data_IF_328889057952
#
_entry.id   IF_328889057952
#
_cell.length_a   1.000
_cell.length_b   1.000
_cell.length_c   1.000
_cell.angle_alpha   90.00
_cell.angle_beta   90.00
_cell.angle_gamma   90.00
#
_symmetry.space_group_name_H-M   'P 1'
#
loop_
_entity.id
_entity.type
_entity.pdbx_description
1 polymer ?
#
# COMPACT_ATOMS: atom_id res chain seq x y z
N UNK A 1 -23.02 -1.12 20.05
CA UNK A 1 -23.98 -0.06 19.77
C UNK A 1 -25.27 -0.38 20.69
N UNK A 2 -25.96 0.60 21.03
CA UNK A 2 -27.18 0.67 21.56
C UNK A 2 -28.49 -0.48 21.16
N UNK A 3 -28.94 -1.86 22.01
CA UNK A 3 -29.94 -2.59 21.16
C UNK A 3 -31.60 -1.57 21.79
N UNK A 4 -31.70 -0.86 20.38
CA UNK A 4 -32.87 -0.61 20.25
C UNK A 4 -34.47 -1.65 20.45
N UNK A 5 -34.54 -3.16 20.22
CA UNK A 5 -34.98 -3.78 20.31
C UNK A 5 -35.30 -4.61 21.87
N UNK A 6 -34.20 -4.69 22.93
CA UNK A 6 -34.22 -4.81 24.07
C UNK A 6 -35.27 -3.82 25.16
N UNK A 7 -35.51 -4.65 25.60
CA UNK A 7 -37.13 -4.07 26.70
C UNK A 7 -35.77 -3.91 28.33
N UNK A 8 -34.43 -4.10 28.36
CA UNK A 8 -33.46 -3.96 29.37
C UNK A 8 -33.00 -2.30 28.90
N UNK A 9 -32.96 -1.55 29.96
CA UNK A 9 -31.69 -0.01 29.81
C UNK A 9 -30.51 -0.69 29.79
N UNK A 10 -29.83 -0.08 28.99
CA UNK A 10 -28.59 -0.12 28.34
C UNK A 10 -27.46 -1.71 27.72
N UNK A 11 -28.95 -2.27 27.10
CA UNK A 11 -28.44 -2.98 26.20
C UNK A 11 -27.94 -3.01 25.39
N UNK A 12 -27.00 -3.72 24.66
CA UNK A 12 -25.89 -3.79 24.01
C UNK A 12 -26.07 -5.01 22.53
N UNK A 13 -26.22 -3.99 21.23
CA UNK A 13 -26.05 -5.25 20.13
C UNK A 13 -24.67 -5.14 19.55
N UNK A 14 -24.27 -6.33 19.22
CA UNK A 14 -23.31 -6.36 18.15
C UNK A 14 -23.38 -6.65 16.76
N UNK A 15 -22.36 -5.39 16.08
CA UNK A 15 -23.10 -5.77 14.43
C UNK A 15 -21.56 -6.85 13.97
N UNK A 16 -21.88 -7.83 13.69
CA UNK A 16 -21.03 -8.68 13.27
C UNK A 16 -20.82 -8.54 12.30
N UNK A 17 -21.29 -7.64 10.70
CA UNK A 17 -20.41 -7.27 9.35
C UNK A 17 -21.14 -8.10 8.48
N UNK A 18 -21.89 -9.34 9.22
CA UNK A 18 -22.34 -10.33 8.14
C UNK A 18 -23.65 -10.41 7.97
N UNK A 19 -24.17 -10.23 6.36
CA UNK A 19 -25.46 -9.97 5.75
C UNK A 19 -25.99 -11.37 5.76
N UNK A 20 -27.44 -11.44 6.25
CA UNK A 20 -28.00 -12.70 6.18
C UNK A 20 -29.35 -12.32 6.00
N UNK A 21 -30.18 -13.64 5.59
CA UNK A 21 -31.50 -13.32 5.15
C UNK A 21 -32.56 -14.33 6.19
N UNK A 22 -33.73 -14.65 6.74
CA UNK A 22 -34.33 -15.43 7.46
C UNK A 22 -34.91 -16.63 6.06
N UNK A 23 -34.79 -17.72 6.33
CA UNK A 23 -35.37 -18.60 5.57
C UNK A 23 -36.85 -19.03 5.91
N UNK A 24 -37.91 -19.07 4.84
CA UNK A 24 -39.02 -19.61 5.80
C UNK A 24 -39.05 -21.08 6.69
N UNK A 25 -38.07 -21.90 6.69
CA UNK A 25 -37.57 -22.87 7.62
C UNK A 25 -37.18 -22.09 9.13
N UNK A 26 -37.04 -20.82 9.25
CA UNK A 26 -36.66 -19.89 10.31
C UNK A 26 -35.14 -20.49 10.51
N UNK A 27 -34.17 -20.52 9.60
CA UNK A 27 -32.96 -20.66 9.82
C UNK A 27 -32.62 -19.61 9.13
N UNK A 28 -31.24 -19.48 9.26
CA UNK A 28 -30.40 -17.96 8.98
C UNK A 28 -29.55 -18.68 7.73
N UNK A 29 -29.52 -17.81 6.45
CA UNK A 29 -29.06 -17.95 5.15
C UNK A 29 -28.06 -16.68 5.21
N UNK A 30 -26.56 -17.44 5.48
CA UNK A 30 -25.48 -16.68 5.10
C UNK A 30 -25.17 -16.14 3.57
N UNK A 31 -25.42 -14.67 3.45
CA UNK A 31 -25.06 -13.91 2.38
C UNK A 31 -24.06 -13.24 2.51
N UNK A 32 -23.14 -13.71 3.15
CA UNK A 32 -21.53 -12.53 2.88
C UNK A 32 -21.33 -11.43 3.72
N UNK A 33 -20.28 -10.87 3.80
CA UNK A 33 -20.54 -9.89 4.54
C UNK A 33 -20.33 -8.62 3.84
N UNK A 34 -21.17 -7.42 5.05
CA UNK A 34 -22.00 -6.27 4.46
C UNK A 34 -20.31 -5.18 4.23
N UNK A 35 -19.60 -5.60 5.22
CA UNK A 35 -17.92 -5.07 5.20
C UNK A 35 -17.08 -5.55 4.32
N UNK A 36 -15.92 -4.82 3.26
CA UNK A 36 -15.34 -4.58 2.04
C UNK A 36 -13.88 -4.56 2.86
N UNK A 37 -13.83 -5.94 3.94
CA UNK A 37 -12.32 -6.20 4.35
C UNK A 37 -11.63 -6.62 3.67
N UNK A 38 -10.25 -5.69 3.09
CA UNK A 38 -9.27 -6.35 2.75
C UNK A 38 -7.88 -6.13 3.57
N UNK A 39 -6.99 -6.88 2.31
CA UNK A 39 -5.26 -6.86 3.37
C UNK A 39 -4.99 -5.51 2.06
N UNK A 40 -3.90 -5.13 2.50
CA UNK A 40 -2.94 -3.76 2.09
C UNK A 40 -1.60 -3.78 2.34
N UNK A 41 -0.81 -4.15 1.60
CA UNK A 41 0.98 -3.83 2.31
C UNK A 41 1.11 -4.51 3.96
N UNK A 42 0.10 -5.71 4.27
CA UNK A 42 0.09 -6.03 5.71
C UNK A 42 -0.65 -5.63 6.66
N UNK A 43 -1.96 -4.40 6.16
CA UNK A 43 -2.45 -4.13 7.44
C UNK A 43 -3.88 -5.04 7.09
N UNK A 44 -4.76 -5.17 7.81
CA UNK A 44 -5.89 -5.52 7.77
C UNK A 44 -6.73 -3.83 7.78
N UNK A 45 -7.59 -3.67 6.52
CA UNK A 45 -8.20 -2.40 6.51
C UNK A 45 -9.58 -2.82 6.37
N UNK A 46 -10.37 -2.07 7.33
CA UNK A 46 -11.91 -2.10 6.83
C UNK A 46 -12.32 -0.45 6.08
N UNK A 47 -12.79 -1.11 4.75
CA UNK A 47 -12.91 0.00 3.71
C UNK A 47 -14.37 0.52 4.38
N UNK A 48 -15.60 -0.03 4.90
CA UNK A 48 -16.19 0.87 5.33
C UNK A 48 -15.96 2.25 6.56
N UNK A 49 -14.86 2.19 7.62
CA UNK A 49 -14.72 2.95 7.62
C UNK A 49 -14.13 3.99 7.65
N UNK A 50 -13.16 3.64 6.71
CA UNK A 50 -12.85 5.20 5.55
C UNK A 50 -14.09 5.35 4.59
N UNK A 51 -14.64 4.91 4.60
CA UNK A 51 -15.98 5.54 3.75
C UNK A 51 -16.84 6.41 4.36
N UNK A 52 -17.10 5.70 5.99
CA UNK A 52 -17.69 6.44 7.08
C UNK A 52 -16.98 8.15 7.28
N UNK A 53 -15.68 8.07 7.49
CA UNK A 53 -14.83 8.93 7.85
C UNK A 53 -15.07 9.85 6.35
N UNK A 54 -14.80 9.54 5.30
CA UNK A 54 -15.19 10.32 4.11
C UNK A 54 -16.64 11.04 4.09
N UNK A 55 -17.53 10.63 4.67
CA UNK A 55 -18.85 11.25 4.29
C UNK A 55 -19.40 12.00 5.08
N UNK A 56 -18.61 11.59 6.15
CA UNK A 56 -18.76 12.89 7.46
C UNK A 56 -17.99 14.36 7.14
N UNK A 57 -17.30 14.20 5.69
CA UNK A 57 -16.62 15.61 5.47
C UNK A 57 -17.76 16.58 4.72
N UNK A 58 -17.39 17.92 4.70
CA UNK A 58 -17.97 18.90 4.38
C UNK A 58 -18.34 18.59 2.28
N UNK A 59 -19.20 18.56 2.01
CA UNK A 59 -19.50 18.48 0.72
C UNK A 59 -19.62 17.23 -0.09
N UNK A 60 -19.17 16.04 0.90
CA UNK A 60 -19.29 14.69 0.40
C UNK A 60 -20.50 14.14 0.70
N UNK A 61 -21.23 13.97 -0.36
CA UNK A 61 -22.37 13.06 -0.10
C UNK A 61 -22.70 11.51 -0.21
N UNK A 62 -21.68 10.92 -0.40
CA UNK A 62 -21.46 9.67 -0.42
C UNK A 62 -19.42 8.89 -1.05
N UNK A 63 -19.96 8.10 -0.55
CA UNK A 63 -17.98 7.65 -0.66
C UNK A 63 -18.13 6.13 -1.07
N UNK A 64 -17.02 5.22 -1.30
CA UNK A 64 -16.62 4.00 -2.24
C UNK A 64 -15.42 3.92 -1.90
N UNK A 65 -14.88 2.76 -0.80
CA UNK A 65 -13.09 2.83 -0.93
C UNK A 65 -13.47 1.24 -1.43
N UNK A 66 -12.10 1.09 -2.29
CA UNK A 66 -11.78 0.24 -3.23
C UNK A 66 -10.19 -0.28 -2.91
N UNK A 67 -9.66 -1.31 -2.47
CA UNK A 67 -8.28 -1.77 -3.05
C UNK A 67 -8.67 -2.16 -4.85
N UNK A 68 -8.15 -1.54 -5.82
CA UNK A 68 -7.59 -1.45 -6.79
C UNK A 68 -6.19 -2.16 -6.84
N UNK A 69 -6.25 -2.87 -8.30
CA UNK A 69 -4.65 -3.40 -8.54
C UNK A 69 -4.88 -3.68 -10.13
N UNK A 70 -4.79 -2.51 -10.79
CA UNK A 70 -4.74 -2.52 -12.35
C UNK A 70 -3.79 -2.80 -12.72
N UNK A 71 -2.56 -2.68 -11.85
CA UNK A 71 -1.52 -3.99 -12.50
C UNK A 71 -0.71 -4.74 -11.58
N UNK A 72 -0.75 -6.19 -12.08
CA UNK A 72 -0.26 -6.98 -11.38
C UNK A 72 0.72 -6.67 -9.87
N UNK A 73 0.30 -7.18 -9.02
CA UNK A 73 1.36 -6.70 -8.01
C UNK A 73 0.99 -5.36 -7.34
N UNK A 74 0.88 -4.79 -8.01
CA UNK A 74 0.41 -3.26 -7.24
C UNK A 74 -0.70 -3.08 -6.60
N UNK A 75 -1.20 -2.96 -5.47
CA UNK A 75 -2.45 -2.64 -4.83
C UNK A 75 -2.28 -1.00 -4.29
N UNK A 76 -3.52 -1.00 -4.31
CA UNK A 76 -3.70 0.77 -4.39
C UNK A 76 -4.76 1.19 -3.16
N UNK A 77 -5.06 1.81 -2.38
CA UNK A 77 -6.39 2.28 -2.29
C UNK A 77 -6.92 3.51 -2.62
N UNK A 78 -7.96 3.75 -3.09
CA UNK A 78 -8.43 4.51 -3.66
C UNK A 78 -10.25 4.56 -3.25
N UNK A 79 -10.51 5.89 -2.91
CA UNK A 79 -11.98 6.65 -2.75
C UNK A 79 -12.44 7.48 -3.66
N UNK A 80 -13.56 6.94 -3.95
CA UNK A 80 -14.82 7.68 -5.28
C UNK A 80 -15.72 8.11 -4.70
N UNK A 81 -15.94 9.33 -4.85
CA UNK A 81 -16.87 10.41 -4.05
C UNK A 81 -17.88 11.05 -4.87
N UNK A 82 -18.96 10.87 -4.56
CA UNK A 82 -20.06 11.74 -4.83
C UNK A 82 -19.99 12.93 -3.83
N UNK A 83 -19.37 14.15 -4.73
CA UNK A 83 -19.13 15.66 -4.20
C UNK A 83 -20.06 17.00 -4.86
N UNK A 84 -20.49 17.64 -3.92
CA UNK A 84 -20.90 19.07 -4.18
C UNK A 84 -19.84 19.85 -5.12
N UNK A 85 -19.25 19.62 -6.16
CA UNK A 85 -17.99 20.44 -6.83
C UNK A 85 -16.92 19.62 -6.99
N UNK A 86 -15.92 19.53 -6.75
CA UNK A 86 -14.37 19.34 -7.09
C UNK A 86 -14.00 19.43 -5.48
N UNK A 87 -13.93 18.42 -4.42
CA UNK A 87 -13.48 18.99 -3.19
C UNK A 87 -11.56 18.72 -3.53
N UNK A 88 -11.23 19.53 -2.92
CA UNK A 88 -8.98 19.41 -3.03
C UNK A 88 -8.58 17.93 -2.17
N UNK A 89 -8.20 17.35 -3.39
CA UNK A 89 -7.27 15.78 -2.43
C UNK A 89 -6.51 15.87 -1.52
N UNK A 90 -5.71 16.76 -1.30
CA UNK A 90 -4.84 17.06 -0.44
C UNK A 90 -5.81 18.05 1.36
N UNK A 91 -6.68 18.77 1.01
CA UNK A 91 -7.78 18.76 2.35
C UNK A 91 -8.03 17.58 2.91
N UNK A 92 -8.92 16.51 1.94
CA UNK A 92 -9.59 15.45 2.20
C UNK A 92 -8.36 14.56 2.96
N UNK A 93 -7.02 14.48 2.90
CA UNK A 93 -5.97 14.03 3.00
C UNK A 93 -5.78 14.26 4.68
N UNK A 94 -5.76 15.55 4.77
CA UNK A 94 -4.99 16.07 6.03
C UNK A 94 -7.06 15.81 7.16
N UNK A 95 -7.80 16.22 6.33
CA UNK A 95 -9.13 16.33 7.49
C UNK A 95 -9.36 14.21 7.80
N UNK A 96 -9.11 13.52 7.15
CA UNK A 96 -8.68 11.96 7.24
C UNK A 96 -7.61 11.92 8.25
N UNK A 97 -6.51 12.19 7.97
CA UNK A 97 -5.45 12.22 9.11
C UNK A 97 -5.41 12.52 10.17
N UNK A 98 -7.30 12.96 11.13
CA UNK A 98 -7.37 13.37 11.87
C UNK A 98 -8.12 12.27 12.61
N UNK A 99 -8.14 11.27 12.31
CA UNK A 99 -9.33 10.06 12.31
C UNK A 99 -8.94 8.92 11.95
N UNK A 100 -8.29 8.97 10.75
CA UNK A 100 -7.66 7.65 10.58
C UNK A 100 -6.38 6.97 10.88
N UNK A 101 -5.69 6.02 11.14
CA UNK A 101 -4.43 5.94 10.61
C UNK A 101 -4.12 5.82 9.40
N UNK A 102 -2.56 6.08 8.97
CA UNK A 102 -2.26 7.08 7.99
C UNK A 102 -2.06 5.67 6.82
N UNK A 103 -2.02 4.40 7.20
CA UNK A 103 -2.53 3.27 5.98
C UNK A 103 -3.57 2.85 5.34
N UNK A 104 -4.61 3.68 6.06
CA UNK A 104 -6.17 3.66 5.44
C UNK A 104 -6.66 4.94 4.99
N UNK A 105 -5.60 5.55 4.94
CA UNK A 105 -6.11 7.17 4.34
C UNK A 105 -5.50 6.74 2.79
N UNK A 106 -7.01 7.07 1.54
CA UNK A 106 -6.75 6.63 0.68
C UNK A 106 -5.42 7.81 -0.20
N UNK A 107 -4.68 6.52 -1.11
CA UNK A 107 -3.73 7.25 -2.20
C UNK A 107 -4.68 8.42 -3.44
N UNK A 108 -5.48 8.23 -3.31
CA UNK A 108 -6.27 8.78 -4.49
C UNK A 108 -7.67 8.67 -4.27
N UNK A 109 -8.01 10.34 -4.75
CA UNK A 109 -9.46 10.68 -4.65
C UNK A 109 -10.45 10.88 -6.29
N UNK A 110 -11.36 10.25 -6.47
CA UNK A 110 -11.95 10.26 -7.76
C UNK A 110 -13.43 10.51 -7.42
N UNK A 111 -14.13 12.08 -8.22
CA UNK A 111 -15.19 12.71 -8.12
C UNK A 111 -16.00 11.78 -9.64
N UNK A 112 -17.01 11.18 -9.25
CA UNK A 112 -17.99 11.19 -10.19
C UNK A 112 -19.59 11.55 -9.85
N UNK A 113 -20.30 11.70 -11.05
CA UNK A 113 -21.11 12.34 -11.18
C UNK A 113 -22.42 10.94 -10.79
N UNK A 114 -21.79 9.88 -10.90
CA UNK A 114 -23.24 8.93 -10.14
C UNK A 114 -22.13 7.71 -10.22
N UNK A 115 -22.30 6.95 -8.74
CA UNK A 115 -21.99 5.57 -8.96
C UNK A 115 -22.25 4.53 -10.47
N UNK A 116 -21.79 3.60 -10.55
CA UNK A 116 -21.84 2.73 -11.06
C UNK A 116 -23.02 1.63 -10.34
N UNK A 117 -23.74 1.03 -10.77
CA UNK A 117 -24.89 0.22 -10.08
C UNK A 117 -25.09 -1.32 -10.76
N UNK A 118 -25.20 -1.95 -10.09
CA UNK A 118 -25.66 -3.33 -10.78
C UNK A 118 -26.99 -3.42 -10.78
N UNK A 119 -27.66 -4.30 -12.01
CA UNK A 119 -29.01 -4.45 -11.79
C UNK A 119 -30.24 -4.44 -10.90
N UNK A 120 -29.09 -4.80 -9.31
CA UNK A 120 -29.88 -4.62 -8.36
C UNK A 120 -29.89 -3.35 -7.59
N UNK A 121 -29.57 -2.25 -8.34
CA UNK A 121 -28.98 -0.81 -7.69
C UNK A 121 -28.48 -0.82 -6.78
N UNK A 122 -27.75 -1.68 -6.25
CA UNK A 122 -26.25 -1.63 -5.78
C UNK A 122 -25.18 -1.03 -6.27
N UNK A 123 -24.56 -0.25 -5.46
CA UNK A 123 -22.98 0.62 -6.47
C UNK A 123 -22.29 -1.17 -6.89
N UNK A 124 -21.99 -0.99 -8.08
CA UNK A 124 -21.27 -2.66 -9.35
C UNK A 124 -19.30 -1.59 -8.60
N UNK A 125 -19.02 -2.22 -7.28
CA UNK A 125 -17.36 -2.38 -6.94
C UNK A 125 -16.46 -2.02 -7.88
N UNK A 126 -16.80 -3.63 -9.20
CA UNK A 126 -16.35 -3.84 -10.61
C UNK A 126 -16.23 -2.64 -11.50
N UNK A 127 -17.14 -1.89 -11.36
CA UNK A 127 -17.44 -1.08 -12.79
C UNK A 127 -16.84 0.21 -12.86
N UNK A 128 -16.11 0.27 -11.19
CA UNK A 128 -15.66 2.03 -10.89
C UNK A 128 -14.58 1.60 -12.16
N UNK A 129 -14.15 3.39 -12.68
CA UNK A 129 -13.13 3.30 -13.61
C UNK A 129 -11.55 3.35 -12.88
N UNK A 130 -10.98 2.88 -13.40
CA UNK A 130 -9.02 3.54 -13.01
C UNK A 130 -9.08 5.40 -12.99
N UNK A 131 -8.40 5.63 -11.66
CA UNK A 131 -8.45 6.66 -11.60
C UNK A 131 -7.14 7.22 -12.36
N UNK A 132 -7.92 8.29 -13.04
CA UNK A 132 -7.29 9.18 -14.42
C UNK A 132 -6.46 10.02 -13.33
N UNK A 133 -5.45 10.18 -14.30
CA UNK A 133 -4.71 12.00 -13.59
C UNK A 133 -5.88 12.83 -14.22
N UNK A 134 -6.19 14.51 -13.53
CA UNK A 134 -7.19 15.28 -13.56
C UNK A 134 -6.44 15.48 -14.76
N UNK A 135 -7.63 15.70 -16.23
CA UNK A 135 -6.76 16.50 -17.67
C UNK A 135 -6.46 18.27 -16.82
N UNK A 136 -5.58 18.44 -16.89
CA UNK A 136 -5.11 19.40 -16.96
C UNK A 136 -5.27 20.50 -18.19
N UNK A 137 -5.61 21.54 -18.19
CA UNK A 137 -6.57 22.66 -19.23
C UNK A 137 -5.24 22.61 -20.11
N UNK A 138 -5.29 22.14 -21.21
CA UNK A 138 -4.92 22.46 -22.65
C UNK A 138 -4.33 23.83 -22.46
N UNK A 139 -2.83 24.73 -22.50
CA UNK A 139 -2.89 25.52 -22.66
C UNK A 139 -3.36 26.01 -24.43
N UNK A 140 -4.08 27.30 -24.23
CA UNK A 140 -4.64 27.68 -25.50
C UNK A 140 -3.30 28.36 -26.58
N UNK A 141 -3.16 28.32 -27.59
CA UNK A 141 -2.39 28.71 -28.06
C UNK A 141 -0.47 27.95 -28.33
N UNK A 142 -0.37 27.66 -30.01
CA UNK A 142 1.01 27.38 -29.54
C UNK A 142 1.24 29.08 -30.63
N UNK A 143 2.36 30.00 -29.92
CA UNK A 143 3.05 31.08 -30.79
C UNK A 143 4.64 30.67 -31.01
N UNK A 144 4.95 30.44 -32.11
CA UNK A 144 6.07 30.26 -32.24
C UNK A 144 6.82 31.35 -32.34
N UNK A 145 8.03 31.29 -31.96
CA UNK A 145 8.53 32.18 -31.88
C UNK A 145 10.17 31.73 -31.02
N UNK A 146 10.90 30.82 -31.38
CA UNK A 146 12.95 30.89 -31.78
C UNK A 146 13.45 31.24 -30.37
N UNK A 147 14.42 29.96 -30.13
CA UNK A 147 15.52 29.90 -29.48
C UNK A 147 15.52 30.47 -27.72
N UNK A 148 15.49 29.53 -26.71
CA UNK A 148 16.24 28.87 -25.72
C UNK A 148 15.88 28.49 -24.37
N UNK A 149 16.64 27.76 -23.96
CA UNK A 149 16.51 26.53 -22.80
C UNK A 149 16.00 27.56 -21.49
N UNK A 150 14.72 28.03 -21.05
CA UNK A 150 14.58 28.24 -19.71
C UNK A 150 14.63 26.98 -18.55
N UNK A 151 16.14 27.25 -17.82
CA UNK A 151 16.35 26.37 -16.73
C UNK A 151 16.35 28.15 -15.71
N UNK A 152 14.90 27.91 -15.50
CA UNK A 152 15.14 29.36 -14.51
C UNK A 152 14.71 28.98 -13.03
N UNK A 153 14.74 28.24 -11.79
CA UNK A 153 14.42 28.04 -10.68
C UNK A 153 13.41 28.23 -10.08
N UNK A 154 12.78 27.22 -9.93
CA UNK A 154 11.65 26.59 -8.75
C UNK A 154 12.38 26.51 -7.32
N UNK A 155 12.42 27.40 -6.51
CA UNK A 155 12.91 28.05 -5.09
C UNK A 155 12.10 27.36 -3.95
N UNK A 156 12.84 26.40 -3.75
CA UNK A 156 12.56 25.51 -2.27
C UNK A 156 14.31 25.59 -1.60
N UNK A 157 14.55 25.74 -0.32
CA UNK A 157 15.70 25.58 0.91
C UNK A 157 16.04 24.07 0.60
N UNK A 158 17.22 23.77 0.06
CA UNK A 158 17.56 21.78 0.10
C UNK A 158 17.28 21.07 -1.64
N UNK A 159 17.52 22.69 -2.09
CA UNK A 159 17.64 21.63 -3.68
C UNK A 159 19.19 21.43 -4.21
N UNK A 160 19.58 20.42 -4.22
CA UNK A 160 20.43 19.78 -5.32
C UNK A 160 19.62 19.72 -6.74
N UNK A 161 20.35 20.61 -7.36
CA UNK A 161 19.07 20.60 -8.45
C UNK A 161 19.56 20.17 -9.96
N UNK A 162 20.21 19.15 -9.35
CA UNK A 162 20.80 18.14 -10.47
C UNK A 162 20.08 16.69 -10.72
N UNK A 163 19.52 16.19 -9.25
CA UNK A 163 18.94 14.86 -9.48
C UNK A 163 17.25 15.07 -9.84
N UNK A 164 16.62 16.26 -9.49
CA UNK A 164 15.22 16.37 -9.73
C UNK A 164 15.68 17.07 -11.07
N UNK A 165 16.11 17.91 -11.41
CA UNK A 165 15.65 18.29 -13.04
C UNK A 165 16.52 17.23 -13.63
N UNK A 166 17.22 16.10 -13.27
CA UNK A 166 17.18 15.23 -14.30
C UNK A 166 15.44 13.87 -14.09
N UNK A 167 15.00 13.85 -13.25
CA UNK A 167 13.90 13.07 -13.14
C UNK A 167 12.53 14.02 -14.01
N UNK A 168 12.50 14.98 -13.32
CA UNK A 168 11.42 16.13 -13.78
C UNK A 168 11.97 15.88 -15.70
N UNK A 169 13.05 16.34 -15.69
CA UNK A 169 13.12 15.77 -17.31
C UNK A 169 13.23 14.19 -18.05
N UNK A 170 13.08 13.40 -17.23
CA UNK A 170 12.42 11.91 -17.72
C UNK A 170 11.28 12.18 -17.70
N UNK A 171 10.52 12.28 -16.41
CA UNK A 171 9.22 12.50 -16.23
C UNK A 171 8.43 13.32 -18.18
N UNK A 172 8.92 14.44 -17.90
CA UNK A 172 8.34 15.23 -19.13
C UNK A 172 7.92 14.61 -20.51
N UNK A 173 9.60 13.48 -20.78
CA UNK A 173 9.66 12.85 -21.82
C UNK A 173 8.62 11.69 -21.74
N UNK A 174 8.24 10.97 -20.65
CA UNK A 174 7.90 9.73 -20.88
C UNK A 174 6.02 10.52 -20.24
N UNK A 175 5.52 11.52 -19.87
CA UNK A 175 4.11 11.86 -19.55
C UNK A 175 3.93 13.02 -20.43
N UNK A 176 4.76 13.17 -21.52
CA UNK A 176 4.51 14.03 -22.71
C UNK A 176 3.90 15.66 -21.76
N UNK A 177 4.40 15.44 -20.35
CA UNK A 177 4.09 16.99 -19.97
C UNK A 177 4.75 18.02 -19.39
N UNK A 178 4.91 19.45 -20.35
CA UNK A 178 5.46 20.73 -19.98
C UNK A 178 5.69 20.70 -18.34
N UNK A 179 6.65 21.67 -17.88
CA UNK A 179 6.79 22.47 -16.23
C UNK A 179 6.36 21.43 -15.15
N UNK A 180 6.65 20.70 -14.76
CA UNK A 180 6.89 19.18 -13.83
C UNK A 180 7.71 20.42 -12.73
N UNK A 181 6.84 20.86 -11.91
CA UNK A 181 7.27 20.75 -10.18
C UNK A 181 7.66 20.00 -9.37
N UNK A 182 8.56 20.51 -8.15
CA UNK A 182 8.87 19.52 -7.34
C UNK A 182 7.92 19.33 -6.44
N UNK A 183 6.65 19.70 -6.29
CA UNK A 183 5.64 19.37 -5.79
C UNK A 183 4.50 18.47 -6.47
N UNK A 184 5.09 17.95 -7.91
CA UNK A 184 4.19 17.41 -9.00
C UNK A 184 4.10 15.69 -8.46
N UNK A 185 3.27 15.18 -8.47
CA UNK A 185 2.65 13.84 -8.31
C UNK A 185 3.13 12.93 -9.68
N UNK A 186 3.61 11.82 -9.45
CA UNK A 186 3.89 11.36 -11.28
C UNK A 186 2.50 10.59 -11.51
N UNK A 187 1.86 10.14 -10.70
CA UNK A 187 0.52 9.53 -10.75
C UNK A 187 -0.51 10.48 -11.11
N UNK A 188 -0.30 11.70 -10.33
CA UNK A 188 -1.57 12.96 -10.71
C UNK A 188 -0.86 13.38 -11.79
N UNK A 189 0.14 13.51 -12.61
CA UNK A 189 0.73 14.02 -13.84
C UNK A 189 0.08 12.96 -15.24
N UNK A 190 -0.57 11.35 -14.88
CA UNK A 190 -1.31 11.07 -15.74
C UNK A 190 -0.28 9.70 -15.68
N UNK A 191 1.55 9.15 -14.79
CA UNK A 191 1.84 8.43 -14.77
C UNK A 191 0.73 7.11 -14.24
N UNK A 192 1.37 5.70 -14.75
CA UNK A 192 0.67 4.73 -14.44
C UNK A 192 1.90 3.68 -14.04
N UNK A 193 1.61 2.07 -13.89
CA UNK A 193 2.97 1.67 -13.27
C UNK A 193 3.67 1.31 -14.87
N UNK A 194 3.33 1.20 -15.71
CA UNK A 194 4.22 1.12 -17.58
C UNK A 194 5.30 2.22 -17.36
N UNK A 195 4.49 3.24 -17.40
CA UNK A 195 5.49 4.65 -17.64
C UNK A 195 6.05 4.61 -15.79
N UNK A 196 5.88 4.13 -14.69
CA UNK A 196 6.81 4.19 -13.73
C UNK A 196 7.64 2.84 -13.88
N UNK A 197 7.62 2.26 -14.44
CA UNK A 197 8.77 1.00 -15.26
C UNK A 197 9.39 1.59 -15.82
N UNK A 198 8.97 2.72 -17.15
CA UNK A 198 9.63 3.29 -17.98
C UNK A 198 10.79 4.25 -17.18
N UNK A 199 9.96 4.89 -16.48
CA UNK A 199 10.80 5.68 -15.45
C UNK A 199 11.82 5.26 -15.01
N UNK A 200 11.79 4.46 -13.72
CA UNK A 200 12.67 3.75 -13.04
C UNK A 200 13.55 3.40 -14.03
N UNK A 201 13.28 2.89 -15.18
CA UNK A 201 14.66 2.32 -16.19
C UNK A 201 15.83 3.38 -16.63
N UNK A 202 14.84 4.46 -17.04
CA UNK A 202 15.53 6.17 -17.32
C UNK A 202 16.30 6.17 -15.73
N UNK A 203 15.58 6.49 -14.82
CA UNK A 203 16.51 7.29 -13.51
C UNK A 203 17.59 6.36 -13.44
N UNK A 204 17.48 5.03 -13.22
CA UNK A 204 18.92 4.28 -12.72
C UNK A 204 20.07 3.96 -13.85
N UNK A 205 19.59 4.02 -15.25
CA UNK A 205 20.41 4.20 -16.25
C UNK A 205 21.13 5.66 -16.26
N UNK A 206 20.35 6.74 -16.40
CA UNK A 206 20.95 8.17 -16.70
C UNK A 206 21.59 8.47 -15.19
N UNK A 207 21.11 8.52 -13.80
CA UNK A 207 21.25 8.81 -12.55
C UNK A 207 22.71 7.71 -12.04
N UNK A 208 22.35 6.65 -12.83
CA UNK A 208 23.84 5.22 -12.26
C UNK A 208 23.24 4.80 -10.29
N UNK A 209 21.85 5.17 -10.51
CA UNK A 209 21.55 4.55 -8.85
C UNK A 209 21.05 3.02 -8.48
N UNK A 210 21.55 2.20 -9.05
CA UNK A 210 21.14 1.05 -9.11
C UNK A 210 20.56 0.45 -7.78
N UNK A 211 20.53 1.13 -6.65
CA UNK A 211 19.92 1.01 -5.37
C UNK A 211 18.24 1.23 -5.32
N UNK A 212 18.02 1.87 -6.19
CA UNK A 212 16.78 2.65 -6.85
C UNK A 212 15.79 0.81 -7.04
N UNK A 213 14.89 0.86 -6.01
CA UNK A 213 13.30 0.00 -6.55
C UNK A 213 12.16 0.31 -7.41
N UNK A 214 11.82 0.01 -7.83
CA UNK A 214 10.50 -0.09 -8.36
C UNK A 214 9.03 0.65 -7.39
N UNK A 215 9.10 -0.12 -6.68
CA UNK A 215 9.12 0.63 -5.67
C UNK A 215 8.73 2.50 -4.47
N UNK A 216 9.54 2.73 -5.17
CA UNK A 216 10.62 3.57 -4.27
C UNK A 216 9.83 4.96 -5.49
N UNK A 217 9.17 4.33 -6.32
CA UNK A 217 8.47 5.63 -7.35
C UNK A 217 6.98 5.88 -6.92
N UNK A 218 6.46 4.48 -6.51
CA UNK A 218 5.54 4.32 -5.40
C UNK A 218 5.00 4.83 -4.58
N UNK A 219 6.38 5.07 -3.46
CA UNK A 219 6.19 5.06 -2.24
C UNK A 219 6.59 6.83 -2.43
N UNK A 220 7.17 7.22 -2.84
CA UNK A 220 7.56 8.66 -3.38
C UNK A 220 6.93 9.23 -4.53
N UNK A 221 5.95 9.46 -4.52
CA UNK A 221 5.30 9.46 -6.10
C UNK A 221 5.42 11.18 -6.60
N UNK A 222 5.79 12.03 -5.29
CA UNK A 222 6.14 13.51 -5.72
C UNK A 222 7.65 13.69 -6.17
N UNK A 223 7.82 14.70 -7.04
CA UNK A 223 8.75 14.85 -7.41
C UNK A 223 10.10 15.18 -6.70
N UNK A 224 10.09 15.95 -6.33
CA UNK A 224 10.66 16.54 -4.99
C UNK A 224 10.98 15.43 -3.68
N UNK A 225 10.57 14.34 -3.66
CA UNK A 225 10.44 13.28 -2.14
C UNK A 225 11.29 12.36 -3.20
N UNK A 226 10.53 12.19 -4.32
CA UNK A 226 11.64 10.81 -4.96
C UNK A 226 12.87 11.31 -5.50
N UNK A 227 13.41 12.48 -5.43
CA UNK A 227 14.36 13.32 -5.96
C UNK A 227 15.61 13.20 -4.46
N UNK A 228 14.91 13.33 -3.27
CA UNK A 228 15.24 12.84 -2.12
C UNK A 228 15.89 11.79 -1.83
N UNK A 229 15.13 10.81 -2.00
CA UNK A 229 15.29 9.56 -2.04
C UNK A 229 16.38 8.23 -2.60
N UNK A 230 16.21 9.41 -4.48
CA UNK A 230 17.57 8.98 -4.80
C UNK A 230 18.42 9.73 -4.49
N UNK A 231 19.15 10.62 -4.09
CA UNK A 231 19.65 11.60 -3.46
C UNK A 231 20.51 10.83 -2.41
N UNK A 232 19.73 10.03 -1.53
CA UNK A 232 20.08 9.38 -0.24
C UNK A 232 21.02 8.12 -1.17
N UNK A 233 20.03 7.72 -1.90
CA UNK A 233 20.53 6.37 -2.48
C UNK A 233 22.16 6.67 -3.51
N UNK A 234 22.49 7.43 -4.00
CA UNK A 234 23.39 7.71 -4.37
C UNK A 234 24.31 7.48 -3.55
N UNK A 235 24.49 8.98 -2.35
CA UNK A 235 25.16 8.86 -1.19
C UNK A 235 25.40 8.09 -0.81
N UNK A 236 24.67 7.01 -0.50
CA UNK A 236 25.18 5.45 0.19
C UNK A 236 26.15 4.90 -0.25
N UNK A 237 27.71 4.88 0.21
CA UNK A 237 28.48 4.31 -0.30
C UNK A 237 28.03 2.34 -0.70
N UNK A 238 28.74 1.80 -1.69
CA UNK A 238 28.95 0.52 -1.46
C UNK A 238 29.53 0.53 -0.52
N UNK A 239 29.30 -0.92 -0.13
CA UNK A 239 30.32 -1.67 0.87
C UNK A 239 31.34 -2.27 0.27
N UNK A 240 32.47 -1.08 1.08
CA UNK A 240 33.73 -2.24 -0.12
C UNK A 240 33.51 -3.56 0.28
N UNK A 241 34.04 -4.33 -0.86
CA UNK A 241 34.10 -6.03 -0.77
C UNK A 241 35.40 -6.14 0.08
N UNK A 242 34.66 -6.75 1.37
CA UNK A 242 35.36 -7.26 2.75
C UNK A 242 36.22 -8.32 2.10
N UNK A 243 37.67 -7.91 2.20
CA UNK A 243 39.12 -8.44 1.68
C UNK A 243 38.93 -9.50 2.26
N UNK A 244 38.83 -10.79 1.79
CA UNK A 244 39.29 -11.88 1.54
C UNK A 244 39.96 -12.31 3.25
N UNK A 245 39.47 -12.69 4.30
CA UNK A 245 39.96 -13.12 5.72
C UNK A 245 40.68 -14.82 4.99
N UNK A 246 41.82 -15.17 5.71
CA UNK A 246 41.93 -16.52 5.34
C UNK A 246 41.25 -17.58 6.21
N UNK A 247 40.49 -18.38 5.53
CA UNK A 247 39.97 -19.80 6.34
C UNK A 247 40.84 -20.46 7.29
N UNK A 248 40.87 -20.74 8.79
CA UNK A 248 41.42 -21.16 9.36
C UNK A 248 41.60 -23.02 8.96
N UNK A 249 42.95 -23.30 9.23
CA UNK A 249 43.16 -24.33 8.50
C UNK A 249 42.77 -25.74 9.27
N UNK A 250 41.99 -26.84 8.37
CA UNK A 250 41.37 -27.71 8.99
C UNK A 250 42.58 -28.73 9.85
N UNK A 251 42.87 -29.16 10.97
CA UNK A 251 43.92 -30.19 11.80
C UNK A 251 43.46 -31.29 11.49
N UNK A 252 44.39 -32.36 10.86
CA UNK A 252 43.54 -33.86 10.78
C UNK A 252 43.80 -34.61 12.42
N UNK A 253 42.71 -34.99 12.24
CA UNK A 253 42.94 -35.78 13.71
C UNK A 253 43.03 -37.39 12.90
N UNK A 254 43.92 -37.69 12.98
CA UNK A 254 44.43 -39.36 12.89
C UNK A 254 45.04 -40.04 14.47
N UNK A 255 44.27 -41.35 14.55
CA UNK A 255 43.98 -42.63 15.05
C UNK A 255 44.81 -42.66 16.72
N UNK A 256 43.72 -44.08 17.17
CA UNK A 256 44.70 -44.83 17.84
C UNK A 256 44.15 -45.07 19.45
N UNK A 257 43.55 -46.17 20.12
CA UNK A 257 43.03 -46.93 20.03
C UNK A 257 43.24 -47.95 21.16
N UNK A 258 42.15 -48.73 21.49
CA UNK A 258 42.18 -49.63 22.36
C UNK A 258 40.78 -49.55 23.32
N UNK A 259 39.77 -50.57 23.70
CA UNK A 259 39.40 -52.16 23.28
C UNK A 259 39.11 -51.98 25.14
N UNK A 260 37.60 -52.39 25.66
CA UNK A 260 36.65 -53.54 25.61
C UNK A 260 35.86 -53.95 26.58
N UNK A 261 34.50 -54.40 26.07
CA UNK A 261 33.40 -55.05 26.85
C UNK A 261 32.14 -54.26 26.49
N UNK A 262 31.71 -55.55 25.61
CA UNK A 262 29.87 -56.40 26.00
C UNK A 262 29.35 -55.82 27.00
N UNK A 263 27.68 -55.88 26.91
CA UNK A 263 27.31 -56.29 25.87
C UNK A 263 25.87 -55.89 26.26
N UNK A 264 24.52 -56.26 25.89
CA UNK A 264 23.26 -55.73 24.82
C UNK A 264 22.14 -55.27 25.26
N UNK A 265 21.67 -54.69 24.25
CA UNK A 265 20.20 -53.75 24.17
C UNK A 265 19.22 -54.62 24.52
N UNK A 266 18.12 -53.71 25.30
CA UNK A 266 16.72 -54.32 24.74
C UNK A 266 15.53 -53.00 24.27
N UNK A 267 14.90 -53.65 23.93
CA UNK A 267 14.22 -53.23 22.68
C UNK A 267 12.54 -52.20 22.49
N UNK A 268 12.39 -51.41 21.53
CA UNK A 268 11.29 -50.62 21.99
C UNK A 268 9.73 -51.12 22.21
N UNK A 269 9.64 -50.78 23.44
CA UNK A 269 8.17 -50.93 24.14
C UNK A 269 8.06 -50.36 25.30
N UNK A 270 8.57 -48.71 25.43
CA UNK A 270 8.00 -48.30 27.13
C UNK A 270 8.00 -46.87 26.70
N UNK A 271 7.62 -46.12 25.89
CA UNK A 271 7.80 -44.18 25.58
C UNK A 271 6.28 -44.21 25.96
N UNK A 272 5.26 -44.85 25.53
CA UNK A 272 3.99 -44.29 25.88
C UNK A 272 3.08 -44.42 27.50
N UNK A 273 3.73 -44.76 28.29
CA UNK A 273 3.26 -44.79 29.31
C UNK A 273 3.48 -43.82 29.88
N UNK A 274 4.59 -42.73 29.49
CA UNK A 274 4.98 -41.20 30.55
C UNK A 274 4.05 -40.07 30.35
N UNK A 275 3.20 -40.28 28.76
CA UNK A 275 2.70 -38.67 28.46
C UNK A 275 1.42 -38.90 28.93
N UNK A 276 0.82 -39.68 29.67
CA UNK A 276 -1.03 -39.67 30.49
C UNK A 276 -0.67 -38.83 31.74
N UNK A 277 0.50 -39.13 32.54
CA UNK A 277 0.65 -38.96 33.65
C UNK A 277 0.90 -36.90 34.07
N UNK A 278 1.12 -36.20 32.88
CA UNK A 278 1.46 -35.05 33.39
C UNK A 278 0.04 -33.87 32.60
N UNK A 279 -0.92 -34.70 32.19
CA UNK A 279 -1.94 -33.86 31.99
C UNK A 279 -3.07 -33.88 32.63
N UNK A 280 -3.23 -34.54 34.20
CA UNK A 280 -4.48 -34.62 34.65
C UNK A 280 -4.06 -33.49 36.07
N UNK A 281 -3.09 -32.57 36.19
CA UNK A 281 -2.72 -32.17 37.20
C UNK A 281 -2.27 -30.55 37.40
N UNK A 282 -2.69 -29.88 36.38
CA UNK A 282 -2.86 -28.59 35.41
C UNK A 282 -4.34 -27.71 35.68
N UNK A 283 -5.55 -28.65 35.71
CA UNK A 283 -6.62 -28.27 35.33
C UNK A 283 -7.48 -27.92 36.97
N UNK A 284 -7.36 -27.93 38.22
CA UNK A 284 -7.33 -27.87 39.49
C UNK A 284 -6.56 -26.95 40.02
N UNK A 285 -6.49 -25.56 40.14
CA UNK A 285 -5.30 -24.36 40.25
C UNK A 285 -5.59 -23.26 39.75
N UNK A 286 -6.31 -22.14 40.06
CA UNK A 286 -6.70 -20.85 39.60
C UNK A 286 -7.26 -21.02 38.27
#
# INVERSE_FOLDING_TARGET
>A
MPDPFSAKDDARMYATGDLARWLPSGELDFLGRADFQVKLRGYRIELGEIETAIDGLDGVRQSVAIVREDIPGVQQLVAYLLADGSPEEPALKVALAEVLPAHMIPGRFVTLDSFPLTPNKKVDRKALPAPTAPARPKPLTPAATDSAPATAANNAPGFDGNVTAAISGIWTSILGVSDISARDSFFDLGGHSLLAVQAHREIKAQLGVTKLSITDIFRFPVLGDLAKAVQSKLESPAPKPAATAPQPAKVPETVGGGAAGAEPAPSRTDAMAQRRAMRAARRKGR
#
